data_IF_973087531357
#
_entry.id   IF_973087531357
#
_cell.length_a   1.000
_cell.length_b   1.000
_cell.length_c   1.000
_cell.angle_alpha   90.00
_cell.angle_beta   90.00
_cell.angle_gamma   90.00
#
_symmetry.space_group_name_H-M   'P 1'
#
loop_
_entity.id
_entity.type
_entity.pdbx_description
1 polymer ?
#
# COMPACT_ATOMS: atom_id res chain seq x y z
N UNK A 1 -13.55 -29.20 -44.00
CA UNK A 1 -13.94 -30.80 -43.10
C UNK A 1 -13.96 -29.79 -41.59
N UNK A 2 -15.50 -29.98 -41.20
CA UNK A 2 -15.35 -29.14 -39.82
C UNK A 2 -15.63 -30.34 -38.62
N UNK A 3 -14.38 -30.47 -38.48
CA UNK A 3 -14.30 -31.60 -36.66
C UNK A 3 -15.25 -31.08 -35.18
N UNK A 4 -16.57 -31.86 -34.87
CA UNK A 4 -16.86 -31.23 -34.13
C UNK A 4 -16.58 -31.83 -32.91
N UNK A 5 -16.54 -31.29 -31.53
CA UNK A 5 -15.99 -31.29 -30.42
C UNK A 5 -16.99 -32.81 -29.48
N UNK A 6 -17.75 -33.06 -29.85
CA UNK A 6 -17.92 -34.51 -29.90
C UNK A 6 -17.22 -35.69 -29.64
N UNK A 7 -16.60 -35.82 -30.92
CA UNK A 7 -15.61 -36.90 -31.10
C UNK A 7 -14.50 -37.30 -30.24
N UNK A 8 -13.88 -36.82 -29.01
CA UNK A 8 -13.02 -36.45 -28.46
C UNK A 8 -12.74 -37.36 -26.84
N UNK A 9 -14.52 -37.94 -26.53
CA UNK A 9 -14.51 -38.52 -25.15
C UNK A 9 -15.31 -39.61 -25.43
N UNK A 10 -14.70 -40.85 -26.81
CA UNK A 10 -14.94 -42.14 -26.47
C UNK A 10 -13.60 -42.76 -26.93
N UNK A 11 -12.76 -42.44 -26.33
CA UNK A 11 -11.38 -43.44 -26.53
C UNK A 11 -10.24 -43.54 -25.41
N UNK A 12 -10.70 -44.58 -24.55
CA UNK A 12 -9.82 -44.87 -23.40
C UNK A 12 -10.17 -45.26 -22.15
N UNK A 13 -10.96 -46.83 -22.47
CA UNK A 13 -11.16 -47.58 -21.41
C UNK A 13 -11.16 -49.16 -22.42
N UNK A 14 -9.82 -49.35 -22.05
CA UNK A 14 -9.51 -50.92 -21.63
C UNK A 14 -7.77 -51.14 -20.94
N UNK A 15 -7.59 -52.05 -20.05
CA UNK A 15 -6.50 -52.76 -19.92
C UNK A 15 -5.18 -52.22 -19.31
N UNK A 16 -5.21 -52.48 -18.20
CA UNK A 16 -4.46 -53.99 -17.49
C UNK A 16 -3.48 -53.65 -16.15
N UNK A 17 -3.83 -54.25 -15.24
CA UNK A 17 -3.24 -54.53 -13.86
C UNK A 17 -1.59 -54.29 -13.89
N UNK A 18 -1.35 -53.77 -12.69
CA UNK A 18 -0.05 -53.91 -11.97
C UNK A 18 1.03 -53.85 -12.19
N UNK A 19 1.60 -52.97 -11.88
CA UNK A 19 3.01 -52.68 -11.18
C UNK A 19 3.36 -51.36 -9.84
N UNK A 20 3.42 -51.81 -8.96
CA UNK A 20 3.74 -51.10 -7.41
C UNK A 20 5.47 -50.69 -8.04
N UNK A 21 5.56 -49.42 -8.02
CA UNK A 21 6.81 -48.77 -7.85
C UNK A 21 6.33 -47.01 -7.51
N UNK A 22 6.72 -46.93 -6.08
CA UNK A 22 6.95 -45.75 -5.53
C UNK A 22 7.62 -44.20 -6.20
N UNK A 23 6.77 -43.69 -6.55
CA UNK A 23 7.13 -42.57 -7.06
C UNK A 23 6.45 -41.33 -6.65
N UNK A 24 7.65 -40.81 -5.83
CA UNK A 24 7.69 -39.41 -5.17
C UNK A 24 7.03 -38.18 -5.94
N UNK A 25 5.30 -38.49 -5.99
CA UNK A 25 4.93 -36.96 -6.48
C UNK A 25 5.73 -35.92 -5.23
N UNK A 26 6.51 -35.67 -5.70
CA UNK A 26 6.91 -34.29 -5.13
C UNK A 26 6.10 -32.61 -5.24
N UNK A 27 4.44 -33.32 -5.40
CA UNK A 27 4.26 -31.67 -5.49
C UNK A 27 4.66 -30.81 -4.28
N UNK A 28 4.64 -29.60 -5.46
CA UNK A 28 5.58 -28.20 -4.73
C UNK A 28 4.13 -27.82 -3.45
N UNK A 29 3.90 -28.46 -2.21
CA UNK A 29 2.97 -28.09 -1.50
C UNK A 29 3.85 -27.25 -1.29
N UNK A 30 2.89 -25.99 -0.36
CA UNK A 30 3.14 -24.15 0.12
C UNK A 30 3.49 -25.40 1.75
N UNK A 31 4.96 -24.88 2.26
CA UNK A 31 3.95 -25.31 3.79
C UNK A 31 3.26 -25.04 4.43
N UNK A 32 2.76 -25.85 5.28
CA UNK A 32 1.94 -25.42 5.68
C UNK A 32 1.77 -25.70 7.30
N UNK A 33 1.76 -25.12 8.22
CA UNK A 33 1.54 -25.47 9.76
C UNK A 33 2.85 -26.18 10.41
N UNK A 34 2.89 -25.47 11.59
CA UNK A 34 4.22 -26.18 12.16
C UNK A 34 3.95 -27.36 12.34
N UNK A 35 4.88 -28.03 12.29
CA UNK A 35 5.39 -29.38 12.53
C UNK A 35 6.66 -29.14 13.06
N UNK A 36 6.58 -29.60 14.78
CA UNK A 36 7.83 -29.95 15.16
C UNK A 36 8.69 -28.25 15.67
N UNK A 37 9.84 -28.03 15.32
CA UNK A 37 10.48 -26.85 15.05
C UNK A 37 10.19 -25.79 14.25
N UNK A 38 9.28 -26.20 12.79
CA UNK A 38 8.74 -25.28 11.35
C UNK A 38 7.75 -24.30 11.99
N UNK A 39 8.48 -23.61 11.47
CA UNK A 39 7.45 -22.05 11.49
C UNK A 39 7.31 -21.24 10.29
N UNK A 40 5.84 -21.39 9.93
CA UNK A 40 5.67 -20.78 8.68
C UNK A 40 5.43 -18.93 8.18
N UNK A 41 5.98 -18.60 7.53
CA UNK A 41 5.78 -17.25 7.34
C UNK A 41 5.30 -16.64 6.41
N UNK A 42 4.24 -16.25 6.02
CA UNK A 42 3.79 -15.75 4.22
C UNK A 42 3.69 -14.41 4.67
N UNK A 43 4.36 -13.91 3.33
CA UNK A 43 4.01 -12.28 2.83
C UNK A 43 4.48 -12.67 0.95
N UNK A 44 3.85 -10.94 0.56
CA UNK A 44 4.32 -10.60 -0.37
C UNK A 44 5.36 -10.05 -0.99
N UNK A 45 5.80 -10.01 -2.67
CA UNK A 45 6.86 -9.83 -2.60
C UNK A 45 7.31 -8.34 -2.28
N UNK A 46 7.99 -7.90 -1.84
CA UNK A 46 8.74 -6.39 -1.34
C UNK A 46 8.24 -5.94 0.08
N UNK A 47 7.28 -7.10 0.61
CA UNK A 47 6.74 -6.81 1.92
C UNK A 47 7.66 -6.92 3.39
N UNK A 48 8.80 -7.61 2.88
CA UNK A 48 9.56 -7.55 4.31
C UNK A 48 10.74 -7.69 3.12
N UNK A 49 12.44 -6.82 3.97
CA UNK A 49 13.65 -7.01 4.06
C UNK A 49 14.35 -8.37 3.60
N UNK A 50 14.25 -8.94 2.33
CA UNK A 50 15.34 -10.43 2.38
C UNK A 50 16.40 -10.22 2.91
N UNK A 51 17.43 -9.55 3.55
CA UNK A 51 18.55 -9.13 4.86
C UNK A 51 17.49 -9.63 5.89
N UNK A 52 16.75 -8.93 6.33
CA UNK A 52 16.02 -8.93 7.50
C UNK A 52 15.34 -10.64 8.03
N UNK A 53 14.92 -11.00 6.76
CA UNK A 53 14.12 -12.48 6.79
C UNK A 53 15.62 -13.64 6.62
N UNK A 54 16.40 -13.37 5.66
CA UNK A 54 17.86 -14.35 6.41
C UNK A 54 18.63 -14.02 7.53
N UNK A 55 18.59 -12.67 7.89
CA UNK A 55 19.21 -12.62 9.47
C UNK A 55 17.93 -13.29 10.35
N UNK A 56 17.13 -13.24 10.60
CA UNK A 56 16.13 -13.83 11.14
C UNK A 56 16.51 -15.60 11.27
N UNK A 57 16.49 -15.92 10.13
CA UNK A 57 16.39 -17.59 9.68
C UNK A 57 17.78 -17.53 10.75
N UNK A 58 18.85 -17.45 10.64
CA UNK A 58 20.49 -17.58 11.17
C UNK A 58 20.05 -17.26 12.54
N UNK A 59 19.71 -16.10 13.12
CA UNK A 59 19.82 -15.94 14.62
C UNK A 59 19.30 -16.84 15.43
N UNK A 60 17.21 -17.33 14.80
CA UNK A 60 16.68 -18.68 15.20
C UNK A 60 16.37 -20.15 15.23
N UNK A 61 17.99 -19.99 14.13
CA UNK A 61 17.86 -21.84 13.98
C UNK A 61 17.88 -22.63 14.91
N UNK A 62 18.65 -22.56 15.77
CA UNK A 62 18.63 -23.28 17.16
C UNK A 62 17.00 -23.42 17.63
N UNK A 63 16.62 -22.54 17.79
CA UNK A 63 15.16 -22.33 18.38
C UNK A 63 13.60 -22.79 17.16
N UNK A 64 14.42 -22.25 16.23
CA UNK A 64 12.78 -22.27 14.98
C UNK A 64 13.48 -22.47 13.77
N UNK A 65 13.12 -23.44 12.92
CA UNK A 65 12.99 -23.00 10.82
C UNK A 65 12.01 -22.67 10.39
N UNK A 66 12.44 -21.38 10.16
CA UNK A 66 11.69 -19.91 9.64
C UNK A 66 11.54 -20.22 8.23
N UNK A 67 10.47 -20.60 8.14
CA UNK A 67 10.12 -20.90 6.42
C UNK A 67 9.46 -19.65 6.26
N UNK A 68 9.83 -18.80 5.41
CA UNK A 68 9.20 -17.34 5.11
C UNK A 68 9.36 -17.41 3.46
N UNK A 69 7.36 -17.38 3.14
CA UNK A 69 7.54 -17.86 1.79
C UNK A 69 6.62 -16.23 1.38
N UNK A 70 6.85 -16.51 0.14
CA UNK A 70 6.72 -15.36 -0.38
C UNK A 70 5.26 -15.61 -2.12
N UNK A 71 4.09 -14.95 -1.47
CA UNK A 71 2.98 -15.59 -2.09
C UNK A 71 2.89 -14.42 -3.30
N UNK A 72 3.07 -14.83 -5.10
CA UNK A 72 2.99 -14.21 -5.73
C UNK A 72 1.51 -13.87 -5.99
N UNK A 73 0.80 -13.17 -6.86
CA UNK A 73 -0.27 -12.79 -7.16
C UNK A 73 -1.13 -12.15 -6.27
N UNK A 74 -2.45 -12.94 -6.46
CA UNK A 74 -3.65 -12.36 -5.31
C UNK A 74 -3.39 -13.06 -4.10
N UNK A 75 -2.40 -12.47 -3.33
CA UNK A 75 -2.04 -12.65 -2.08
C UNK A 75 -3.23 -12.89 -1.11
N UNK A 76 -4.02 -11.57 -0.84
CA UNK A 76 -5.04 -11.23 0.19
C UNK A 76 -5.95 -12.35 -0.32
N UNK A 77 -6.53 -12.73 -1.53
CA UNK A 77 -7.46 -13.46 -1.94
C UNK A 77 -6.89 -15.07 -1.04
N UNK A 78 -5.61 -15.10 -1.36
CA UNK A 78 -4.98 -16.74 -0.88
C UNK A 78 -5.50 -16.89 0.58
N UNK A 79 -4.68 -15.76 1.40
CA UNK A 79 -4.73 -15.55 2.92
C UNK A 79 -6.17 -16.12 3.17
N UNK A 80 -7.10 -14.95 3.05
CA UNK A 80 -8.62 -15.17 2.99
C UNK A 80 -9.49 -16.47 2.74
N UNK A 81 -8.72 -17.20 1.69
CA UNK A 81 -9.80 -18.30 1.27
C UNK A 81 -8.59 -19.45 2.44
N UNK A 82 -7.70 -18.99 2.44
CA UNK A 82 -6.68 -20.32 3.78
C UNK A 82 -7.02 -19.91 5.18
N UNK A 83 -7.77 -19.28 5.03
CA UNK A 83 -8.04 -18.60 6.82
C UNK A 83 -9.84 -19.38 7.00
N UNK A 84 -10.18 -18.39 6.14
CA UNK A 84 -11.84 -19.14 5.84
C UNK A 84 -11.80 -20.89 5.97
N UNK A 85 -11.08 -21.14 5.11
CA UNK A 85 -11.15 -22.80 5.03
C UNK A 85 -10.70 -23.34 5.67
N UNK A 86 -10.10 -22.83 6.86
CA UNK A 86 -9.35 -23.36 8.09
C UNK A 86 -8.16 -24.18 8.12
N UNK A 87 -7.28 -24.48 7.03
CA UNK A 87 -6.79 -25.04 6.32
C UNK A 87 -5.11 -25.11 5.88
N UNK A 88 -4.44 -25.33 6.19
CA UNK A 88 -2.97 -24.58 5.40
C UNK A 88 -2.49 -23.46 6.01
N UNK A 89 -3.27 -22.73 7.52
CA UNK A 89 -2.72 -21.73 7.87
C UNK A 89 -1.40 -21.17 8.40
N UNK A 90 -0.55 -20.52 7.74
CA UNK A 90 0.55 -19.94 8.16
C UNK A 90 0.29 -19.95 9.54
N UNK A 91 1.64 -19.61 10.45
CA UNK A 91 2.34 -19.20 11.52
C UNK A 91 1.70 -17.79 11.78
N UNK A 92 2.72 -17.21 11.19
CA UNK A 92 2.70 -15.44 10.97
C UNK A 92 1.94 -15.18 9.27
N UNK A 93 1.70 -14.21 9.42
CA UNK A 93 0.96 -13.65 7.93
C UNK A 93 1.50 -12.57 8.16
N UNK A 94 1.44 -11.62 7.15
CA UNK A 94 1.90 -10.49 6.55
C UNK A 94 0.45 -9.72 6.28
N UNK A 95 0.24 -8.60 6.91
CA UNK A 95 -1.13 -7.95 6.51
C UNK A 95 -1.10 -6.96 5.78
N UNK A 96 -1.48 -6.41 4.94
CA UNK A 96 -1.19 -5.13 3.87
C UNK A 96 -2.51 -4.35 4.77
N UNK A 97 -2.04 -2.65 4.91
CA UNK A 97 -2.44 -2.19 5.67
C UNK A 97 -4.05 -1.52 5.11
N UNK A 98 -4.03 -1.63 3.95
CA UNK A 98 -5.76 -0.70 2.55
C UNK A 98 -6.30 -2.40 3.27
N UNK A 99 -5.78 -3.86 3.32
CA UNK A 99 -6.65 -4.79 3.92
C UNK A 99 -7.11 -4.85 5.25
N UNK A 100 -6.04 -4.51 6.11
CA UNK A 100 -6.47 -4.40 8.04
C UNK A 100 -7.87 -4.40 8.51
N UNK A 101 -8.27 -3.42 7.93
CA UNK A 101 -9.58 -3.00 8.60
C UNK A 101 -10.42 -4.78 8.35
N UNK A 102 -10.31 -4.97 6.94
CA UNK A 102 -11.07 -6.16 6.98
C UNK A 102 -10.77 -7.59 7.99
N UNK A 103 -9.56 -7.65 8.35
CA UNK A 103 -9.07 -8.62 9.13
C UNK A 103 -9.71 -8.23 10.52
N UNK A 104 -9.64 -7.04 11.07
CA UNK A 104 -10.03 -6.57 12.39
C UNK A 104 -11.51 -7.40 13.27
N UNK A 105 -12.40 -7.24 12.59
CA UNK A 105 -13.46 -7.81 12.80
C UNK A 105 -13.10 -9.75 13.02
N UNK A 106 -12.45 -10.24 12.30
CA UNK A 106 -11.73 -11.44 12.81
C UNK A 106 -11.04 -11.69 13.58
N UNK A 107 -10.75 -10.77 14.59
CA UNK A 107 -9.59 -11.24 15.78
C UNK A 107 -9.16 -12.16 16.38
N UNK A 108 -10.60 -12.94 16.63
CA UNK A 108 -10.87 -14.33 16.99
C UNK A 108 -9.44 -15.45 16.53
N UNK A 109 -9.49 -15.01 14.92
CA UNK A 109 -8.36 -16.03 14.35
C UNK A 109 -6.78 -15.78 14.26
N UNK A 110 -6.45 -15.11 15.35
CA UNK A 110 -5.09 -14.07 15.45
C UNK A 110 -5.17 -14.30 16.97
N UNK A 111 -3.62 -13.81 17.40
CA UNK A 111 -3.18 -14.00 18.90
C UNK A 111 -3.09 -12.93 19.40
N UNK A 112 -3.91 -12.45 20.04
CA UNK A 112 -3.85 -10.40 20.72
C UNK A 112 -2.32 -10.40 21.03
N UNK A 113 -2.00 -9.98 20.53
CA UNK A 113 0.10 -9.52 20.84
C UNK A 113 0.34 -8.56 21.79
N UNK A 114 -0.64 -8.40 22.25
CA UNK A 114 -0.56 -7.60 23.96
C UNK A 114 -0.50 -8.59 25.51
N UNK A 115 -1.12 -9.99 24.99
CA UNK A 115 -0.80 -10.59 25.79
C UNK A 115 0.79 -11.56 25.75
N UNK A 116 1.10 -11.14 25.06
CA UNK A 116 3.08 -11.39 24.35
C UNK A 116 3.69 -10.20 24.68
N UNK A 117 3.08 -9.15 25.05
CA UNK A 117 3.51 -7.86 25.34
C UNK A 117 3.88 -6.89 24.75
N UNK A 118 3.49 -6.96 23.52
CA UNK A 118 3.50 -5.76 22.60
C UNK A 118 3.52 -4.03 23.16
N UNK A 119 2.33 -4.15 23.91
CA UNK A 119 2.22 -2.56 24.92
C UNK A 119 3.30 -2.08 25.14
N UNK A 120 4.23 -2.61 25.97
CA UNK A 120 5.80 -2.23 26.16
C UNK A 120 6.71 -1.59 25.06
N UNK A 121 6.24 -2.22 23.73
CA UNK A 121 7.25 -1.47 22.59
C UNK A 121 6.26 -0.36 22.11
N UNK A 122 5.01 0.22 22.62
CA UNK A 122 4.22 1.29 21.97
C UNK A 122 4.45 2.30 21.24
N UNK A 123 5.53 2.83 22.35
CA UNK A 123 5.96 4.10 22.35
C UNK A 123 7.64 4.07 21.49
N UNK A 124 7.94 2.95 20.71
CA UNK A 124 9.05 3.27 20.14
C UNK A 124 8.23 3.56 18.28
N UNK A 125 6.69 3.46 18.15
CA UNK A 125 6.29 2.86 16.84
C UNK A 125 5.48 4.22 16.84
N UNK A 126 5.02 4.64 15.49
CA UNK A 126 4.44 5.87 15.26
C UNK A 126 2.70 5.60 15.85
N UNK A 127 2.60 6.38 16.98
CA UNK A 127 0.90 6.26 17.29
C UNK A 127 0.00 5.59 16.73
N UNK A 128 -0.06 6.75 15.68
CA UNK A 128 -0.96 6.18 14.60
C UNK A 128 -1.46 4.62 14.00
N UNK A 129 0.01 4.24 13.61
CA UNK A 129 0.58 3.39 12.52
C UNK A 129 -0.17 2.21 13.93
N UNK A 130 0.50 2.50 15.01
CA UNK A 130 0.02 1.43 16.36
C UNK A 130 -1.33 1.08 16.00
N UNK A 131 -1.99 2.53 16.56
CA UNK A 131 -3.51 2.14 16.58
C UNK A 131 -4.24 1.26 15.13
N UNK A 132 -3.69 1.25 14.61
CA UNK A 132 -3.98 1.14 13.05
C UNK A 132 -4.40 -0.73 13.29
N UNK A 133 -3.22 -1.39 14.12
CA UNK A 133 -2.95 -2.76 14.49
C UNK A 133 -4.51 -3.47 15.47
N UNK A 134 -5.20 -2.44 16.16
CA UNK A 134 -5.99 -2.68 16.84
C UNK A 134 -7.31 -3.03 16.40
N UNK A 135 -8.20 -4.01 16.92
CA UNK A 135 -9.18 -4.23 16.73
C UNK A 135 -10.01 -3.59 17.69
N UNK A 136 -11.68 -3.23 17.05
CA UNK A 136 -12.99 -3.17 17.90
C UNK A 136 -12.99 -3.52 19.47
N UNK A 137 -12.97 -4.88 19.74
CA UNK A 137 -12.67 -5.46 21.17
C UNK A 137 -11.68 -5.36 21.81
N UNK A 138 -10.11 -4.40 21.21
CA UNK A 138 -9.09 -3.72 21.86
C UNK A 138 -7.98 -4.89 21.21
N UNK A 139 -8.64 -6.26 21.00
CA UNK A 139 -6.95 -6.43 20.77
C UNK A 139 -5.85 -6.22 19.40
N UNK A 140 -4.45 -6.65 19.96
CA UNK A 140 -3.91 -6.27 18.84
C UNK A 140 -2.82 -7.10 18.13
N UNK A 141 -4.05 -7.06 16.88
CA UNK A 141 -4.00 -8.43 15.50
C UNK A 141 -2.43 -8.13 15.41
N UNK A 142 -1.96 -6.79 14.56
CA UNK A 142 -1.42 -5.95 13.68
C UNK A 142 0.02 -5.60 14.29
N UNK A 143 1.08 -6.40 14.49
CA UNK A 143 2.63 -5.09 14.66
C UNK A 143 2.72 -4.68 13.67
N UNK A 144 3.44 -3.54 13.80
CA UNK A 144 3.86 -2.55 12.64
C UNK A 144 5.28 -2.97 12.18
N UNK A 145 4.99 -3.16 10.45
CA UNK A 145 6.11 -3.52 9.35
C UNK A 145 6.63 -2.10 8.77
N UNK A 146 5.93 -1.53 8.36
CA UNK A 146 5.75 -0.05 7.56
C UNK A 146 4.97 1.12 7.66
N UNK A 147 4.69 2.14 7.02
CA UNK A 147 4.10 3.11 6.80
C UNK A 147 4.57 3.70 5.22
N UNK A 148 3.40 4.30 4.41
CA UNK A 148 3.88 5.13 2.91
C UNK A 148 3.31 6.47 3.08
N UNK A 149 4.48 7.28 4.35
CA UNK A 149 3.68 8.95 3.89
C UNK A 149 3.96 9.17 2.50
N UNK A 150 3.24 10.34 1.55
CA UNK A 150 3.27 10.79 0.67
C UNK A 150 3.66 11.69 0.32
N UNK A 151 4.65 11.96 -0.75
CA UNK A 151 5.04 12.91 -0.99
C UNK A 151 5.14 13.51 -2.64
N UNK A 152 5.56 14.71 -2.77
CA UNK A 152 5.40 15.36 -3.98
C UNK A 152 7.13 14.96 -4.78
N UNK A 153 7.39 14.12 -5.74
CA UNK A 153 8.04 13.78 -6.84
C UNK A 153 8.27 14.31 -7.42
N UNK A 154 9.30 15.29 -8.12
CA UNK A 154 9.02 16.08 -9.16
C UNK A 154 10.70 16.30 -10.11
N UNK A 155 10.46 16.66 -11.32
CA UNK A 155 11.89 17.14 -11.89
C UNK A 155 12.12 18.30 -12.09
N UNK A 156 13.37 18.60 -11.36
CA UNK A 156 13.52 19.94 -10.68
C UNK A 156 13.89 20.94 -12.35
N UNK A 157 14.23 20.67 -13.39
CA UNK A 157 14.73 20.63 -14.59
C UNK A 157 13.95 21.31 -15.52
N UNK A 158 12.40 20.44 -15.33
CA UNK A 158 11.41 20.57 -15.89
C UNK A 158 10.65 21.98 -15.13
N UNK A 159 10.26 22.22 -13.64
CA UNK A 159 9.83 22.76 -13.05
C UNK A 159 10.55 24.58 -13.37
N UNK A 160 12.09 24.40 -13.80
CA UNK A 160 12.47 25.19 -13.64
C UNK A 160 12.25 26.38 -14.74
N UNK A 161 12.10 25.15 -16.32
CA UNK A 161 11.81 25.33 -17.46
C UNK A 161 10.61 26.38 -17.23
N UNK A 162 9.31 25.88 -16.76
CA UNK A 162 8.15 26.51 -16.52
C UNK A 162 8.61 27.59 -15.58
N UNK A 163 9.49 28.40 -15.05
CA UNK A 163 9.52 28.92 -14.17
C UNK A 163 8.97 28.70 -13.10
N UNK A 164 8.59 27.64 -12.26
CA UNK A 164 8.48 27.28 -10.84
C UNK A 164 9.49 27.21 -10.35
N UNK A 165 9.52 27.29 -8.91
CA UNK A 165 10.21 26.66 -7.75
C UNK A 165 10.52 25.14 -8.24
N UNK A 166 11.93 24.86 -8.19
CA UNK A 166 12.48 24.22 -8.26
C UNK A 166 13.77 23.23 -7.22
N UNK A 167 13.80 24.16 -6.03
CA UNK A 167 14.79 23.47 -5.02
C UNK A 167 14.02 22.84 -4.18
N UNK A 168 14.24 21.60 -3.74
CA UNK A 168 12.96 21.04 -2.46
C UNK A 168 12.04 21.74 -1.86
N UNK A 169 12.65 22.86 -0.78
CA UNK A 169 12.33 23.14 0.02
C UNK A 169 11.76 24.69 -0.16
N UNK A 170 11.69 24.83 -1.51
CA UNK A 170 11.19 25.72 -2.21
C UNK A 170 9.78 25.10 -2.69
N UNK A 171 10.01 24.37 -3.70
CA UNK A 171 8.71 23.51 -3.94
C UNK A 171 8.10 23.45 -2.79
N UNK A 172 8.38 22.78 -1.64
CA UNK A 172 7.25 22.61 -0.05
C UNK A 172 6.72 23.22 0.03
N UNK A 173 6.97 24.50 -0.22
CA UNK A 173 6.71 25.76 0.20
C UNK A 173 5.45 26.42 -0.16
N UNK A 174 6.06 26.99 -1.85
CA UNK A 174 5.23 27.40 -2.67
C UNK A 174 4.15 26.52 -3.29
N UNK A 175 4.29 25.38 -3.35
CA UNK A 175 3.40 24.24 -3.67
C UNK A 175 2.57 23.66 -2.19
N UNK A 176 2.63 24.42 -1.19
CA UNK A 176 1.46 23.49 0.14
C UNK A 176 0.58 23.24 0.12
N UNK A 177 -0.39 24.18 -0.84
CA UNK A 177 -1.86 24.20 -1.07
C UNK A 177 -1.95 23.20 -2.27
N UNK A 178 -3.25 22.91 -2.62
CA UNK A 178 -4.12 22.25 -3.24
C UNK A 178 -4.13 23.64 -4.69
N UNK A 179 -4.19 24.52 -4.14
CA UNK A 179 -4.56 25.47 -4.95
C UNK A 179 -3.43 26.14 -6.04
N UNK A 180 -2.44 25.92 -5.16
CA UNK A 180 -0.75 26.45 -5.31
C UNK A 180 -0.55 25.75 -6.48
N UNK A 181 -0.62 23.88 -5.64
CA UNK A 181 -0.11 22.91 -7.01
C UNK A 181 -0.81 23.02 -8.12
N UNK A 182 -2.48 23.19 -8.03
CA UNK A 182 -2.74 23.77 -9.25
C UNK A 182 -2.63 24.69 -9.89
N UNK A 183 -2.29 25.92 -9.08
CA UNK A 183 -1.89 26.93 -10.13
C UNK A 183 -0.27 26.81 -10.92
N UNK A 184 0.44 25.85 -10.06
CA UNK A 184 2.06 25.55 -10.53
C UNK A 184 1.87 24.44 -11.81
N UNK A 185 0.69 23.71 -11.64
CA UNK A 185 0.29 23.05 -12.78
C UNK A 185 0.10 23.59 -14.51
N UNK A 186 -1.06 24.55 -14.11
CA UNK A 186 -1.21 25.50 -14.99
C UNK A 186 -0.06 26.38 -15.80
N UNK A 187 0.43 27.07 -14.70
CA UNK A 187 1.89 27.39 -15.35
C UNK A 187 2.52 26.59 -16.09
N UNK A 188 3.02 25.03 -15.33
CA UNK A 188 3.69 24.00 -15.99
C UNK A 188 3.41 23.80 -17.72
N UNK A 189 1.92 23.68 -18.19
CA UNK A 189 1.27 23.05 -19.05
C UNK A 189 1.70 24.57 -20.07
N UNK A 190 0.71 25.62 -19.66
CA UNK A 190 1.90 26.72 -20.01
C UNK A 190 2.49 27.05 -20.82
N UNK A 191 3.56 26.83 -20.21
CA UNK A 191 4.93 27.34 -20.48
C UNK A 191 5.54 25.92 -21.54
N UNK A 192 5.25 24.70 -21.01
CA UNK A 192 5.58 23.65 -22.13
C UNK A 192 4.36 22.69 -22.52
N UNK A 193 3.77 23.12 -23.05
CA UNK A 193 2.75 22.41 -23.99
C UNK A 193 2.63 20.91 -24.01
N UNK A 194 1.52 19.94 -23.78
CA UNK A 194 1.81 18.98 -23.62
C UNK A 194 2.36 18.13 -22.27
N UNK A 195 2.90 18.94 -21.37
CA UNK A 195 2.80 18.48 -19.81
C UNK A 195 2.01 18.45 -18.76
N UNK A 196 2.30 17.60 -18.13
CA UNK A 196 0.95 17.27 -16.92
C UNK A 196 1.49 17.07 -15.16
N UNK A 197 1.35 17.95 -14.75
CA UNK A 197 1.87 17.76 -13.23
C UNK A 197 1.55 16.55 -12.64
N UNK A 198 0.10 16.01 -12.67
CA UNK A 198 -0.65 14.58 -12.57
C UNK A 198 -0.89 13.77 -13.23
N UNK A 199 -0.36 12.02 -13.18
CA UNK A 199 -0.97 11.16 -13.56
C UNK A 199 -2.32 11.03 -14.21
N UNK A 200 -3.03 10.94 -12.25
CA UNK A 200 -4.20 10.62 -12.73
C UNK A 200 -5.33 11.13 -11.19
N UNK A 201 -6.35 11.20 -11.76
CA UNK A 201 -7.50 12.42 -11.00
C UNK A 201 -7.57 11.07 -9.49
N UNK A 202 -7.86 9.97 -9.46
CA UNK A 202 -8.00 9.20 -8.08
C UNK A 202 -6.79 9.44 -6.97
N UNK A 203 -5.41 9.77 -7.92
CA UNK A 203 -4.33 10.11 -6.32
C UNK A 203 -4.95 11.06 -5.78
N UNK A 204 -5.35 12.31 -6.60
CA UNK A 204 -6.28 13.48 -6.00
C UNK A 204 -6.83 13.14 -4.98
N UNK A 205 -8.09 12.51 -5.19
CA UNK A 205 -9.28 11.41 -4.31
C UNK A 205 -8.88 10.90 -3.37
N UNK A 206 -7.80 10.02 -3.23
CA UNK A 206 -7.47 9.51 -2.02
C UNK A 206 -6.75 10.32 -1.09
N UNK A 207 -5.45 10.75 -1.86
CA UNK A 207 -4.32 11.35 -1.10
C UNK A 207 -5.55 12.84 -0.16
N UNK A 208 -6.16 13.48 -0.62
CA UNK A 208 -7.50 14.51 -0.28
C UNK A 208 -8.54 14.03 0.78
N UNK A 209 -8.47 12.37 0.73
CA UNK A 209 -9.41 11.95 2.00
C UNK A 209 -8.38 11.43 2.84
N UNK A 210 -7.23 11.30 2.44
CA UNK A 210 -6.07 10.66 3.88
C UNK A 210 -5.43 11.52 4.33
N UNK A 211 -5.42 12.82 4.29
CA UNK A 211 -5.73 14.16 4.71
C UNK A 211 -6.41 14.41 5.91
N UNK A 212 -7.43 14.23 5.60
CA UNK A 212 -8.33 14.15 6.66
C UNK A 212 -8.42 12.80 8.21
N UNK A 213 -9.34 13.40 8.93
CA UNK A 213 -9.34 12.43 9.89
C UNK A 213 -10.43 11.69 9.79
N UNK A 214 -11.40 11.56 8.99
CA UNK A 214 -12.54 11.09 8.40
C UNK A 214 -12.46 9.96 7.18
N UNK A 215 -13.03 9.16 7.17
CA UNK A 215 -12.78 7.97 6.32
C UNK A 215 -15.03 7.90 5.24
N UNK A 216 -15.29 6.92 4.91
CA UNK A 216 -16.07 6.52 4.87
C UNK A 216 -17.56 5.89 5.68
N UNK A 217 -16.85 5.70 6.35
CA UNK A 217 -17.67 5.37 7.66
C UNK A 217 -17.19 5.38 9.27
N UNK A 218 -17.65 5.67 9.76
CA UNK A 218 -17.75 6.14 11.28
C UNK A 218 -17.51 5.38 12.07
N UNK A 219 -17.29 5.43 13.40
CA UNK A 219 -17.39 4.26 14.30
C UNK A 219 -18.94 3.99 15.28
N UNK A 220 -19.63 4.66 14.26
CA UNK A 220 -20.87 3.98 14.86
C UNK A 220 -21.82 3.54 13.71
N UNK A 221 -20.59 3.13 12.99
CA UNK A 221 -21.28 2.46 11.59
C UNK A 221 -22.42 3.53 11.25
N UNK A 222 -21.89 4.47 10.70
CA UNK A 222 -22.80 5.17 9.64
C UNK A 222 -22.12 5.36 8.70
N UNK A 223 -22.52 5.35 7.07
CA UNK A 223 -22.10 6.61 6.02
C UNK A 223 -22.28 7.54 5.85
N UNK A 224 -20.66 7.72 6.01
CA UNK A 224 -19.92 9.58 6.33
C UNK A 224 -19.53 10.01 4.89
N UNK A 225 -19.32 8.94 3.93
CA UNK A 225 -18.67 9.20 2.33
C UNK A 225 -19.65 10.28 1.57
N UNK A 226 -20.83 10.55 1.99
CA UNK A 226 -21.56 11.85 1.16
C UNK A 226 -21.21 13.03 1.76
N UNK A 227 -20.36 13.31 3.14
CA UNK A 227 -20.30 14.24 3.77
C UNK A 227 -19.42 15.30 3.11
N UNK A 228 -18.66 16.34 3.11
CA UNK A 228 -18.40 17.18 3.17
C UNK A 228 -16.86 16.70 2.64
N UNK A 229 -15.92 16.38 3.28
CA UNK A 229 -14.67 15.65 3.55
C UNK A 229 -14.25 15.10 2.36
N UNK A 230 -15.60 14.17 1.83
CA UNK A 230 -15.11 13.35 0.60
C UNK A 230 -15.77 13.84 -0.46
N UNK A 231 -16.21 14.86 -0.10
CA UNK A 231 -17.21 15.61 -1.66
C UNK A 231 -16.04 16.81 -2.00
N UNK A 232 -15.41 17.44 -1.09
CA UNK A 232 -14.30 18.52 -1.54
C UNK A 232 -12.95 17.61 -1.93
N UNK A 233 -12.99 16.58 -1.35
CA UNK A 233 -11.70 15.81 -2.22
C UNK A 233 -12.60 15.21 -3.42
N UNK A 234 -13.62 14.78 -3.72
CA UNK A 234 -14.02 14.71 -5.10
C UNK A 234 -13.92 15.89 -5.94
N UNK A 235 -14.44 16.94 -5.92
CA UNK A 235 -14.37 18.52 -5.86
C UNK A 235 -12.87 18.65 -6.86
N UNK A 236 -11.99 18.09 -5.62
CA UNK A 236 -10.70 18.95 -5.72
C UNK A 236 -10.02 18.05 -7.48
N UNK A 237 -10.03 16.59 -7.56
CA UNK A 237 -10.07 15.64 -8.25
C UNK A 237 -11.13 16.02 -10.01
N UNK A 238 -12.10 16.23 -9.95
CA UNK A 238 -13.03 17.11 -10.99
C UNK A 238 -12.34 18.48 -11.26
N UNK A 239 -11.78 19.36 -10.37
CA UNK A 239 -11.20 20.74 -10.65
C UNK A 239 -9.92 20.51 -11.60
N UNK A 240 -8.94 19.56 -10.95
CA UNK A 240 -7.73 19.07 -11.34
C UNK A 240 -7.83 18.55 -12.90
N UNK A 241 -9.19 17.80 -13.25
CA UNK A 241 -9.51 17.30 -14.62
C UNK A 241 -9.94 18.33 -15.24
N UNK A 242 -10.93 18.82 -15.00
CA UNK A 242 -11.27 20.19 -16.09
C UNK A 242 -10.27 21.43 -16.23
N UNK A 243 -9.10 21.57 -15.39
CA UNK A 243 -8.29 22.09 -15.49
C UNK A 243 -7.29 22.18 -16.39
N UNK A 244 -7.36 20.68 -16.91
CA UNK A 244 -6.35 19.92 -17.65
C UNK A 244 -5.07 19.30 -17.21
N UNK A 245 -5.11 19.29 -15.75
CA UNK A 245 -3.70 19.16 -15.49
C UNK A 245 -3.45 17.41 -15.10
N UNK A 246 -4.35 16.69 -15.25
CA UNK A 246 -4.42 15.11 -15.54
C UNK A 246 -3.95 14.74 -16.70
N UNK A 247 -2.99 13.80 -16.69
CA UNK A 247 -2.71 13.37 -17.76
C UNK A 247 -3.50 11.97 -18.28
N UNK A 248 -3.97 11.49 -19.93
CA UNK A 248 -4.79 10.47 -19.84
C UNK A 248 -3.53 9.07 -20.11
N UNK A 249 -2.45 9.06 -19.78
CA UNK A 249 -1.22 7.79 -19.89
C UNK A 249 -1.69 6.84 -18.65
N UNK A 250 -2.19 6.35 -19.28
CA UNK A 250 -1.80 4.83 -17.93
C UNK A 250 -0.81 4.60 -16.99
N UNK A 251 -0.93 4.40 -15.93
CA UNK A 251 0.33 4.45 -14.92
C UNK A 251 1.10 2.48 -15.62
N UNK A 252 1.73 2.28 -14.99
CA UNK A 252 2.49 1.60 -15.42
C UNK A 252 2.63 0.90 -16.74
N UNK A 253 2.42 1.82 -17.92
CA UNK A 253 2.30 1.61 -19.73
C UNK A 253 3.88 2.30 -19.99
N UNK A 254 4.28 1.45 -21.45
CA UNK A 254 5.48 1.92 -22.09
C UNK A 254 5.82 3.26 -22.12
N UNK A 255 3.97 3.47 -22.59
CA UNK A 255 3.61 5.12 -22.57
C UNK A 255 3.77 6.09 -21.69
N UNK A 256 3.60 5.55 -20.61
CA UNK A 256 3.75 6.62 -19.21
C UNK A 256 5.48 6.56 -19.06
N UNK A 257 6.33 5.48 -18.98
CA UNK A 257 7.71 5.40 -18.49
C UNK A 257 8.16 6.34 -20.26
N UNK A 258 8.07 6.42 -21.23
CA UNK A 258 8.46 7.46 -22.36
C UNK A 258 8.15 8.82 -22.04
N UNK A 259 6.93 8.64 -21.56
CA UNK A 259 6.26 10.41 -21.29
C UNK A 259 7.29 10.49 -20.27
N UNK A 260 7.38 10.23 -19.35
CA UNK A 260 8.07 10.12 -17.80
C UNK A 260 9.15 10.78 -18.48
N UNK A 261 10.15 9.88 -19.12
CA UNK A 261 11.49 9.83 -19.54
C UNK A 261 11.82 11.37 -20.43
N UNK A 262 10.95 11.84 -21.08
CA UNK A 262 10.95 12.78 -21.79
C UNK A 262 10.51 13.96 -20.93
N UNK A 263 10.09 14.25 -19.99
CA UNK A 263 9.58 15.02 -18.76
C UNK A 263 8.30 15.42 -19.38
N UNK A 264 7.45 14.28 -19.86
CA UNK A 264 5.66 15.06 -20.40
C UNK A 264 4.95 14.81 -18.91
N UNK A 265 5.15 13.86 -18.00
CA UNK A 265 4.78 13.57 -16.75
C UNK A 265 5.78 13.83 -15.71
N UNK A 266 6.48 15.50 -15.26
CA UNK A 266 7.61 15.52 -15.09
C UNK A 266 7.19 15.43 -12.79
N UNK A 267 5.98 15.07 -13.01
CA UNK A 267 5.84 14.89 -11.53
C UNK A 267 4.63 13.92 -10.97
N UNK A 268 4.49 13.34 -9.94
CA UNK A 268 3.52 12.37 -9.20
C UNK A 268 3.45 12.85 -7.71
N UNK A 269 2.28 12.23 -7.10
CA UNK A 269 2.19 12.91 -5.83
C UNK A 269 2.25 11.29 -5.66
N UNK A 270 2.96 10.18 -4.45
CA UNK A 270 2.56 9.20 -4.32
C UNK A 270 3.49 8.85 -2.87
N UNK A 271 3.57 7.74 -2.19
CA UNK A 271 4.05 6.93 -1.10
C UNK A 271 5.31 6.82 -1.42
N UNK A 272 6.03 6.88 0.06
CA UNK A 272 7.74 6.63 -0.05
C UNK A 272 8.19 5.48 -0.90
N UNK A 273 7.35 4.29 -1.03
CA UNK A 273 7.69 3.81 -1.68
C UNK A 273 7.69 3.56 -3.37
N UNK A 274 7.61 4.84 -3.97
CA UNK A 274 6.93 4.93 -5.26
C UNK A 274 8.56 5.69 -5.67
N UNK A 275 9.48 5.78 -4.92
CA UNK A 275 11.23 5.85 -5.31
C UNK A 275 11.68 5.01 -5.90
N UNK A 276 11.51 3.19 -5.26
CA UNK A 276 11.44 2.27 -5.65
C UNK A 276 10.95 1.66 -6.97
N UNK A 277 9.58 2.00 -7.35
CA UNK A 277 9.21 1.69 -8.36
C UNK A 277 9.66 3.22 -9.44
N UNK A 278 10.00 4.34 -9.45
CA UNK A 278 10.83 5.23 -10.26
C UNK A 278 12.04 5.29 -10.49
N UNK A 279 12.67 4.33 -9.64
CA UNK A 279 14.08 3.71 -9.91
C UNK A 279 14.52 2.40 -10.84
N UNK A 280 12.74 1.82 -10.59
CA UNK A 280 12.37 0.66 -11.57
C UNK A 280 12.40 1.19 -13.18
N UNK A 281 11.68 1.47 -13.48
CA UNK A 281 10.61 1.80 -14.07
C UNK A 281 11.28 2.88 -15.05
N UNK A 282 12.03 4.13 -14.81
CA UNK A 282 12.38 4.89 -15.18
C UNK A 282 14.02 5.15 -14.69
N UNK A 283 14.93 4.57 -14.88
CA UNK A 283 16.28 4.16 -14.65
C UNK A 283 17.16 5.45 -15.31
N UNK A 284 16.85 5.72 -16.38
CA UNK A 284 17.27 6.72 -17.62
C UNK A 284 17.49 7.87 -16.62
N UNK A 285 16.16 8.37 -15.71
CA UNK A 285 15.87 9.32 -14.69
C UNK A 285 16.60 9.75 -13.97
N UNK A 286 17.72 8.77 -13.46
CA UNK A 286 18.90 9.26 -12.40
C UNK A 286 19.21 10.65 -12.14
N UNK A 287 19.25 11.12 -10.78
CA UNK A 287 19.68 12.10 -10.48
C UNK A 287 18.56 13.31 -11.21
N UNK A 288 17.66 13.14 -11.89
CA UNK A 288 16.80 13.90 -12.43
C UNK A 288 15.46 14.46 -11.74
N UNK A 289 15.16 13.53 -10.55
CA UNK A 289 14.10 13.91 -9.57
C UNK A 289 14.47 14.69 -8.32
N UNK A 290 13.84 14.96 -7.87
CA UNK A 290 13.43 15.15 -6.09
C UNK A 290 12.30 15.11 -6.04
N UNK A 291 11.86 15.16 -4.19
CA UNK A 291 11.29 14.73 -3.07
C UNK A 291 10.93 16.32 -2.82
N UNK A 292 9.96 16.45 -2.40
CA UNK A 292 8.76 17.85 -1.67
C UNK A 292 7.88 17.71 -1.08
N UNK A 293 7.55 17.79 0.18
CA UNK A 293 6.13 18.11 0.51
C UNK A 293 5.08 17.75 0.05
N UNK A 294 4.13 17.26 0.09
CA UNK A 294 2.82 17.16 -0.40
C UNK A 294 1.93 18.10 0.17
N UNK A 295 1.23 18.29 -1.04
CA UNK A 295 0.59 19.55 -0.97
C UNK A 295 -1.01 18.92 0.06
N UNK A 296 -0.99 20.09 0.36
CA UNK A 296 -2.25 20.18 1.19
C UNK A 296 -2.16 19.43 2.59
N UNK A 297 -1.12 18.88 2.96
CA UNK A 297 -0.10 18.50 4.25
C UNK A 297 0.02 16.93 4.04
N UNK A 298 0.30 16.34 5.41
CA UNK A 298 0.85 14.83 5.44
C UNK A 298 -0.62 14.11 4.68
N UNK A 299 -0.25 12.73 4.33
CA UNK A 299 -1.01 11.77 3.42
C UNK A 299 -0.16 10.55 3.97
N UNK A 300 -0.97 9.59 3.98
CA UNK A 300 -0.27 8.25 4.15
C UNK A 300 -1.56 6.87 2.64
N UNK A 301 -0.26 6.21 2.15
CA UNK A 301 -1.23 5.17 1.45
C UNK A 301 0.01 4.03 1.51
N UNK A 302 -1.19 2.95 2.37
CA UNK A 302 -0.39 1.67 2.34
C UNK A 302 0.49 1.41 4.05
N UNK A 303 1.01 0.93 3.28
CA UNK A 303 1.76 0.42 4.96
C UNK A 303 1.30 -1.05 5.46
N UNK A 304 1.86 -1.84 6.30
CA UNK A 304 1.60 -3.25 6.87
C UNK A 304 2.20 -3.69 7.86
N UNK A 305 1.92 -4.59 8.27
CA UNK A 305 1.84 -5.45 9.58
C UNK A 305 2.06 -7.11 9.43
N UNK A 306 2.93 -7.69 10.45
CA UNK A 306 2.95 -8.71 10.79
C UNK A 306 1.82 -9.38 11.80
N UNK A 307 0.96 -10.45 11.86
CA UNK A 307 0.33 -11.14 12.63
C UNK A 307 0.13 -12.39 13.11
N UNK A 308 0.26 -12.95 14.00
CA UNK A 308 0.35 -14.06 14.39
C UNK A 308 -1.11 -14.76 14.39
N UNK A 309 -1.11 -16.06 14.02
CA UNK A 309 -2.48 -16.73 13.54
C UNK A 309 -2.72 -17.50 15.09
N UNK A 310 -3.82 -18.23 15.34
CA UNK A 310 -4.58 -18.47 15.85
C UNK A 310 -3.60 -20.36 16.04
N UNK A 311 -3.66 -20.24 14.85
CA UNK A 311 -2.71 -21.67 14.20
C UNK A 311 -0.93 -22.02 14.33
N UNK A 312 -0.41 -20.93 15.15
CA UNK A 312 0.94 -20.97 15.55
C UNK A 312 0.76 -21.39 17.12
N UNK A 313 2.03 -22.21 16.79
CA UNK A 313 1.95 -23.51 18.29
C UNK A 313 2.76 -22.73 19.25
N UNK A 314 3.40 -21.87 18.51
CA UNK A 314 4.97 -20.93 19.57
C UNK A 314 4.84 -19.65 19.31
N UNK A 315 3.54 -19.12 19.85
CA UNK A 315 3.40 -17.52 19.60
C UNK A 315 4.45 -16.83 20.20
N UNK A 316 5.21 -17.20 21.56
CA UNK A 316 6.19 -16.49 22.14
C UNK A 316 6.87 -16.46 21.45
N UNK A 317 7.64 -17.39 20.83
CA UNK A 317 8.88 -17.32 19.88
C UNK A 317 8.53 -16.34 18.50
N UNK A 318 7.13 -16.53 17.82
CA UNK A 318 6.70 -16.09 16.63
C UNK A 318 6.83 -14.47 17.09
N UNK A 319 6.37 -13.74 18.31
CA UNK A 319 6.41 -12.51 18.71
C UNK A 319 8.08 -12.19 19.16
N UNK A 320 8.85 -12.72 19.92
CA UNK A 320 10.31 -12.60 19.60
C UNK A 320 10.93 -12.28 18.53
N UNK A 321 10.28 -13.29 17.14
CA UNK A 321 10.96 -13.12 16.10
C UNK A 321 10.38 -11.64 15.32
N UNK A 322 9.30 -12.00 15.59
CA UNK A 322 8.81 -10.77 14.48
C UNK A 322 9.04 -9.07 15.08
N UNK A 323 9.08 -9.22 17.03
CA UNK A 323 9.53 -7.61 17.52
C UNK A 323 11.04 -7.36 17.61
N UNK A 324 12.25 -8.41 16.85
CA UNK A 324 13.40 -8.31 16.20
C UNK A 324 13.75 -7.96 14.84
N UNK A 325 13.09 -9.06 14.30
CA UNK A 325 12.36 -8.58 12.68
C UNK A 325 12.18 -6.81 12.45
N UNK A 326 11.65 -6.46 13.10
CA UNK A 326 10.48 -5.22 13.21
C UNK A 326 10.73 -3.86 14.19
N UNK A 327 12.50 -4.05 14.78
CA UNK A 327 13.23 -3.23 15.52
C UNK A 327 13.18 -2.15 14.61
N UNK A 328 13.48 -0.76 15.08
CA UNK A 328 14.02 0.22 14.40
C UNK A 328 15.57 -0.01 13.49
N UNK A 329 16.19 -0.76 14.14
CA UNK A 329 17.63 -0.72 12.83
C UNK A 329 17.21 -1.82 11.76
N UNK A 330 16.23 -2.97 12.15
CA UNK A 330 15.99 -4.01 10.93
C UNK A 330 14.73 -3.24 10.11
N UNK A 331 13.91 -2.04 10.33
CA UNK A 331 13.12 -1.43 9.89
C UNK A 331 13.93 -0.35 9.25
N UNK A 332 15.09 0.01 9.43
CA UNK A 332 15.79 0.85 8.44
C UNK A 332 16.55 0.12 7.88
N UNK A 333 17.07 -0.77 7.69
CA UNK A 333 17.41 -1.80 6.78
C UNK A 333 16.40 -2.37 5.50
N UNK A 334 15.14 -2.47 6.47
CA UNK A 334 14.07 -2.75 5.46
C UNK A 334 13.42 -1.54 4.70
N UNK A 335 14.21 -0.43 4.69
CA UNK A 335 13.93 0.80 3.90
C UNK A 335 14.75 0.85 2.56
N UNK A 336 16.34 0.72 2.93
CA UNK A 336 17.42 0.52 2.06
C UNK A 336 17.11 -0.53 1.19
N UNK A 337 16.71 -1.72 1.95
CA UNK A 337 16.63 -3.24 1.13
C UNK A 337 15.21 -3.09 0.17
N UNK A 338 13.61 -2.54 0.48
CA UNK A 338 13.06 -2.68 0.10
C UNK A 338 11.65 -1.34 0.10
N UNK A 339 12.83 -0.21 0.45
CA UNK A 339 11.92 0.82 0.07
C UNK A 339 10.84 0.89 1.39
N UNK A 340 10.50 -0.18 2.37
CA UNK A 340 9.60 0.06 3.41
C UNK A 340 9.98 0.69 3.94
N UNK A 341 8.91 2.66 4.16
CA UNK A 341 9.37 3.50 5.00
C UNK A 341 9.18 2.96 6.41
N UNK A 342 10.52 2.98 7.94
CA UNK A 342 9.81 2.49 9.02
C UNK A 342 8.95 3.57 9.85
N UNK A 343 8.09 2.43 10.24
CA UNK A 343 7.35 2.82 11.69
C UNK A 343 7.32 2.84 12.87
N UNK A 344 8.79 3.14 12.99
CA UNK A 344 9.84 3.65 14.44
C UNK A 344 10.59 4.91 13.71
N UNK A 345 10.17 5.54 14.72
CA UNK A 345 10.38 6.97 14.33
C UNK A 345 12.16 7.18 14.87
N UNK A 346 12.50 6.49 15.99
CA UNK A 346 13.90 6.34 16.11
C UNK A 346 14.69 5.53 14.81
N UNK A 347 14.30 5.35 13.53
CA UNK A 347 15.09 4.90 12.25
C UNK A 347 15.85 5.96 11.58
N UNK A 348 14.88 7.11 11.69
CA UNK A 348 14.49 8.03 10.91
C UNK A 348 16.43 8.95 11.03
N UNK A 349 17.35 9.00 12.16
CA UNK A 349 18.54 9.82 12.62
C UNK A 349 19.69 8.47 11.99
N UNK A 350 18.96 7.15 12.01
CA UNK A 350 19.87 6.45 11.40
C UNK A 350 20.88 7.03 10.14
N UNK A 351 22.33 6.59 10.27
CA UNK A 351 23.01 7.11 9.35
C UNK A 351 22.71 6.34 7.81
N UNK A 352 22.30 5.05 7.98
CA UNK A 352 21.89 4.25 6.60
C UNK A 352 20.28 5.12 5.89
N UNK A 353 19.83 5.76 6.43
CA UNK A 353 18.47 6.33 6.62
C UNK A 353 19.05 8.22 5.75
N UNK A 354 19.84 8.36 6.37
CA UNK A 354 20.65 10.06 6.32
C UNK A 354 21.82 10.00 4.89
N UNK A 355 21.62 8.85 4.22
CA UNK A 355 22.52 8.48 3.43
C UNK A 355 22.00 9.43 1.97
N UNK A 356 22.95 10.45 1.03
CA UNK A 356 22.30 11.26 -0.07
C UNK A 356 21.95 9.66 -0.86
N UNK A 357 20.68 9.76 -1.72
CA UNK A 357 20.35 9.43 -2.83
C UNK A 357 20.99 9.56 -3.99
N UNK A 358 21.41 9.13 -4.94
CA UNK A 358 22.39 9.51 -6.47
C UNK A 358 21.16 9.92 -7.02
N UNK A 359 19.49 8.50 -7.18
CA UNK A 359 18.62 8.80 -8.01
C UNK A 359 17.80 10.10 -7.71
N UNK A 360 17.74 10.65 -6.82
CA UNK A 360 17.07 11.86 -6.08
C UNK A 360 18.31 13.07 -6.21
N UNK A 361 19.21 12.87 -6.89
CA UNK A 361 20.14 14.14 -7.09
C UNK A 361 20.74 14.26 -5.49
N UNK A 362 21.18 13.33 -5.04
CA UNK A 362 21.59 13.37 -3.61
C UNK A 362 21.36 13.78 -2.56
N UNK A 363 19.80 13.73 -2.67
CA UNK A 363 18.66 14.48 -1.70
C UNK A 363 18.61 13.17 -0.89
N UNK A 364 18.73 14.11 0.80
CA UNK A 364 18.45 13.04 1.65
C UNK A 364 16.49 12.93 1.90
N UNK A 365 16.26 12.14 0.91
CA UNK A 365 14.94 11.89 1.38
C UNK A 365 13.70 11.74 2.88
N UNK A 366 14.48 11.72 3.52
CA UNK A 366 14.59 11.38 4.80
C UNK A 366 14.03 12.94 5.32
N UNK A 367 14.21 13.66 5.31
CA UNK A 367 14.53 15.44 5.56
C UNK A 367 12.25 15.75 4.89
N UNK A 368 12.19 14.74 4.33
CA UNK A 368 10.45 15.43 3.40
C UNK A 368 10.01 13.86 4.29
N UNK A 369 10.36 12.71 4.49
CA UNK A 369 9.48 11.56 4.52
C UNK A 369 8.89 11.68 6.18
N UNK A 370 10.23 11.73 6.71
CA UNK A 370 10.16 11.63 8.26
C UNK A 370 8.83 12.95 9.12
N UNK A 371 9.35 13.68 8.41
CA UNK A 371 8.49 15.27 8.74
C UNK A 371 6.27 14.00 8.74
N UNK A 372 6.61 13.89 7.04
CA UNK A 372 5.39 13.98 6.86
C UNK A 372 4.62 12.83 7.46
N UNK A 373 5.23 11.73 7.83
CA UNK A 373 5.09 10.07 8.77
C UNK A 373 5.07 10.51 9.89
N UNK A 374 5.50 11.69 10.89
CA UNK A 374 5.17 12.23 12.03
C UNK A 374 3.60 12.43 12.33
N UNK A 375 3.50 13.67 11.37
CA UNK A 375 2.12 14.10 11.01
C UNK A 375 0.75 13.70 10.41
N UNK A 376 0.97 12.22 10.06
CA UNK A 376 -0.77 12.16 9.37
C UNK A 376 -1.65 11.74 10.15
N UNK A 377 -2.97 12.64 9.51
CA UNK A 377 -3.46 12.32 10.47
C UNK A 377 -4.52 10.78 11.10
N UNK A 378 -4.59 11.09 12.01
CA UNK A 378 -5.67 9.69 12.69
C UNK A 378 -6.79 9.50 12.54
N UNK A 379 -7.12 8.37 11.52
CA UNK A 379 -8.44 8.24 11.20
C UNK A 379 -8.79 7.13 11.84
N UNK A 380 -10.48 7.03 11.86
CA UNK A 380 -10.81 5.72 11.85
C UNK A 380 -11.15 4.62 10.44
N UNK A 381 -10.91 3.56 10.55
CA UNK A 381 -10.38 2.75 9.45
C UNK A 381 -11.75 1.60 9.73
N UNK A 382 -12.70 1.92 8.48
CA UNK A 382 -13.77 0.86 9.02
C UNK A 382 -13.58 -0.82 8.06
N UNK A 383 -13.74 -1.65 8.09
CA UNK A 383 -13.77 -2.84 7.50
C UNK A 383 -14.95 -2.49 6.01
N UNK A 384 -15.47 -1.42 6.13
CA UNK A 384 -16.65 -1.08 4.95
C UNK A 384 -15.92 0.22 4.53
N UNK A 385 -14.77 0.41 5.04
CA UNK A 385 -14.41 1.90 3.39
C UNK A 385 -13.92 1.10 2.25
N UNK A 386 -13.85 0.20 2.18
CA UNK A 386 -13.04 -0.41 0.71
C UNK A 386 -14.19 -0.87 0.08
N UNK A 387 -15.39 -1.49 0.40
CA UNK A 387 -16.54 -1.05 -0.44
C UNK A 387 -17.27 -0.40 -0.64
N UNK A 388 -17.49 0.74 0.20
CA UNK A 388 -17.93 2.09 0.29
C UNK A 388 -17.15 2.58 -0.48
N UNK A 389 -15.74 2.95 -0.80
CA UNK A 389 -15.12 3.74 -1.59
C UNK A 389 -15.17 3.43 -2.59
N UNK A 390 -14.72 2.03 -3.43
CA UNK A 390 -14.71 1.49 -4.80
C UNK A 390 -15.91 2.07 -5.47
N UNK A 391 -17.46 2.47 -5.39
CA UNK A 391 -18.70 3.06 -6.68
C UNK A 391 -17.89 3.89 -7.05
N UNK A 392 -16.78 5.25 -5.91
CA UNK A 392 -17.22 6.62 -5.55
C UNK A 392 -15.84 7.07 -6.58
N UNK A 393 -14.55 6.05 -6.77
CA UNK A 393 -13.37 5.88 -7.50
C UNK A 393 -13.79 5.07 -8.71
N UNK A 394 -15.35 4.26 -9.08
CA UNK A 394 -15.26 3.94 -10.28
C UNK A 394 -16.06 4.96 -10.97
N UNK A 395 -16.67 5.47 -10.40
CA UNK A 395 -17.50 7.28 -10.92
C UNK A 395 -16.58 7.70 -11.03
N UNK A 396 -15.43 8.19 -10.48
CA UNK A 396 -14.59 9.31 -10.36
C UNK A 396 -13.33 9.12 -11.87
N UNK A 397 -13.58 7.89 -11.81
CA UNK A 397 -13.08 6.98 -13.08
C UNK A 397 -13.81 7.03 -14.63
N UNK A 398 -15.01 6.89 -14.38
CA UNK A 398 -15.83 7.21 -15.55
C UNK A 398 -16.00 8.45 -15.86
N UNK A 399 -15.67 9.52 -15.01
CA UNK A 399 -15.74 11.18 -15.47
C UNK A 399 -14.63 11.17 -15.98
N UNK A 400 -12.91 11.30 -14.92
CA UNK A 400 -12.45 11.71 -15.40
C UNK A 400 -11.65 11.05 -16.91
N UNK A 401 -11.85 9.57 -17.33
CA UNK A 401 -11.05 8.86 -18.30
C UNK A 401 -12.02 9.15 -19.32
N UNK A 402 -14.16 8.61 -19.31
CA UNK A 402 -14.83 8.63 -20.45
C UNK A 402 -15.58 9.58 -20.19
N UNK A 403 -15.26 11.04 -19.70
CA UNK A 403 -16.54 12.18 -20.04
C UNK A 403 -17.64 11.87 -19.29
N UNK A 404 -17.54 10.77 -18.63
CA UNK A 404 -19.21 11.20 -17.55
C UNK A 404 -19.40 13.00 -16.96
N UNK A 405 -20.88 13.45 -16.93
CA UNK A 405 -20.88 14.53 -16.21
C UNK A 405 -20.75 14.32 -14.67
N UNK A 406 -19.86 14.90 -13.82
CA UNK A 406 -19.22 14.72 -12.88
C UNK A 406 -20.56 14.95 -11.82
N UNK A 407 -21.24 15.74 -11.77
CA UNK A 407 -22.26 16.05 -11.11
C UNK A 407 -23.60 14.20 -10.77
N UNK A 408 -23.34 13.71 -12.28
CA UNK A 408 -24.25 13.27 -12.72
C UNK A 408 -23.24 11.79 -12.08
N UNK A 409 -22.10 11.34 -12.26
CA UNK A 409 -20.94 10.47 -11.51
C UNK A 409 -20.85 10.47 -10.10
N UNK A 410 -21.12 11.95 -9.66
CA UNK A 410 -21.41 11.62 -8.05
C UNK A 410 -22.29 11.25 -7.08
N UNK A 411 -23.81 11.47 -8.23
CA UNK A 411 -24.89 10.75 -7.84
C UNK A 411 -25.16 9.25 -7.68
N UNK A 412 -24.58 9.20 -9.06
CA UNK A 412 -24.82 7.70 -9.02
C UNK A 412 -23.56 6.82 -8.14
N UNK A 413 -22.30 7.37 -7.79
CA UNK A 413 -21.96 6.98 -6.82
C UNK A 413 -22.59 6.93 -5.38
N UNK A 414 -22.92 7.70 -5.05
CA UNK A 414 -23.79 7.93 -3.62
C UNK A 414 -24.90 6.85 -3.88
N UNK A 415 -25.70 6.77 -4.99
CA UNK A 415 -26.53 5.71 -4.91
C UNK A 415 -25.97 4.81 -5.06
N UNK A 416 -24.75 3.85 -5.28
CA UNK A 416 -24.38 3.07 -5.45
C UNK A 416 -24.02 2.57 -3.70
N UNK A 417 -22.98 3.35 -3.24
CA UNK A 417 -22.88 3.50 -2.14
C UNK A 417 -23.88 2.92 -1.07
N UNK A 418 -25.25 4.15 -1.07
CA UNK A 418 -26.04 3.83 -0.12
C UNK A 418 -26.61 2.26 -0.22
N UNK A 419 -26.76 1.33 -1.79
CA UNK A 419 -27.45 0.26 -1.84
C UNK A 419 -26.10 -0.75 -0.92
N UNK A 420 -24.98 -0.60 -0.96
CA UNK A 420 -23.77 -1.19 -0.33
C UNK A 420 -24.19 -1.04 0.95
N UNK A 421 -24.43 0.00 1.35
CA UNK A 421 -24.52 0.24 2.84
C UNK A 421 -25.72 -0.53 3.33
N UNK A 422 -26.95 -0.27 2.84
CA UNK A 422 -27.81 -1.17 3.04
C UNK A 422 -27.71 -2.64 3.26
N UNK A 423 -27.25 -3.32 2.41
CA UNK A 423 -26.62 -4.52 2.42
C UNK A 423 -25.87 -5.26 3.67
N UNK A 424 -24.51 -4.04 3.81
CA UNK A 424 -23.61 -4.67 4.92
C UNK A 424 -23.66 -4.14 6.14
N UNK A 425 -25.46 -3.18 6.26
CA UNK A 425 -26.17 -2.82 7.71
C UNK A 425 -25.18 -1.57 8.39
N UNK A 426 -24.72 -1.16 7.51
CA UNK A 426 -24.14 0.60 7.56
C UNK A 426 -25.52 1.41 7.45
N UNK A 427 -25.83 2.56 7.98
CA UNK A 427 -26.67 3.21 8.52
C UNK A 427 -26.03 4.60 7.67
N UNK A 428 -27.26 5.42 7.31
CA UNK A 428 -26.73 6.90 6.33
C UNK A 428 -27.69 8.08 6.57
#
# INVERSE_FOLDING_TARGET
>A
MRLSRRGLLRAGLAGTAATALGGLATGCGVPTGSTGRNMVLWYWSGGLSPKVVQDAKARYDSAVNLQAIQIGGYYRSKLMTTMTGRAHIPDIAGLKGEDMASYLPNSDQFVDLRTLGAEKLKDQYLPWKWDQGIAPDGSMVGFPIDCGPVAHYYQPAVFEKAGLAYEPADVSRELATWDQFFAAGEQLKKRLPGTFILTDALSVFGISVNQTTKRFVDKDRHFIGDQEHVRTAWDRSVEATRRGLVSKIINGTADNTSATERGLLPSQLNASWAAGDIKLNVPKTKGKWRVAACPGGPSNIGGSFLAITKACREPEKAFEMITWMLDASNQAQGFVDSVLFPSTPASYAMKKLREPDAFFGDQVTMDVFGPAAQNIPVAFNSPYDVALSTPINDELRNFSVLGKDPDKAWRDAMSKCRRIADHLGVSY
#
